data_IF_105107951936
#
_entry.id   IF_105107951936
#
_cell.length_a   1.000
_cell.length_b   1.000
_cell.length_c   1.000
_cell.angle_alpha   90.00
_cell.angle_beta   90.00
_cell.angle_gamma   90.00
#
_symmetry.space_group_name_H-M   'P 1'
#
loop_
_entity.id
_entity.type
_entity.pdbx_description
1 polymer ?
#
# COMPACT_ATOMS: atom_id res chain seq x y z
N UNK A 1 50.60 -1.01 0.87
CA UNK A 1 49.41 -0.23 1.05
C UNK A 1 48.74 0.38 -0.02
N UNK A 2 47.72 0.12 -0.52
CA UNK A 2 46.96 0.84 -1.58
C UNK A 2 45.74 1.25 -0.79
N UNK A 3 45.72 2.46 -0.99
CA UNK A 3 44.52 3.52 -0.64
C UNK A 3 43.65 3.29 -1.37
N UNK A 4 42.06 2.38 -0.84
CA UNK A 4 41.15 3.20 -1.69
C UNK A 4 40.56 4.46 -1.16
N UNK A 5 40.75 5.07 -2.43
CA UNK A 5 40.47 6.64 -2.85
C UNK A 5 38.99 6.04 -2.99
N UNK A 6 38.09 6.15 -2.08
CA UNK A 6 36.44 6.65 -3.04
C UNK A 6 35.84 7.65 -3.83
N UNK A 7 35.63 6.61 -4.94
CA UNK A 7 35.15 7.53 -6.41
C UNK A 7 34.41 8.95 -5.60
N UNK A 8 34.03 10.36 -5.95
CA UNK A 8 33.96 11.28 -5.41
C UNK A 8 32.06 11.37 -5.64
N UNK A 9 31.25 11.57 -4.71
CA UNK A 9 29.89 11.45 -4.74
C UNK A 9 29.33 12.77 -5.34
N UNK A 10 29.59 13.12 -7.10
CA UNK A 10 29.03 13.90 -7.81
C UNK A 10 27.77 14.54 -7.69
N UNK A 11 26.85 13.12 -7.16
CA UNK A 11 25.69 13.69 -6.94
C UNK A 11 25.51 14.40 -5.52
N UNK A 12 25.80 13.60 -4.41
CA UNK A 12 26.03 15.03 -3.00
C UNK A 12 26.51 16.02 -3.45
N UNK A 13 27.65 15.99 -3.83
CA UNK A 13 28.30 17.80 -3.93
C UNK A 13 27.25 18.35 -4.94
N UNK A 14 26.58 17.84 -5.80
CA UNK A 14 25.82 19.01 -6.54
C UNK A 14 24.54 19.16 -5.92
N UNK A 15 24.16 18.20 -5.09
CA UNK A 15 22.78 18.42 -4.67
C UNK A 15 23.43 19.84 -3.15
N UNK A 16 24.84 19.19 -2.62
CA UNK A 16 24.93 20.01 -1.53
C UNK A 16 25.44 22.02 -1.82
N UNK A 17 25.82 21.69 -3.10
CA UNK A 17 25.61 22.72 -3.73
C UNK A 17 24.44 23.29 -3.92
N UNK A 18 23.48 22.86 -4.56
CA UNK A 18 21.87 23.73 -4.82
C UNK A 18 21.29 23.66 -3.25
N UNK A 19 21.22 22.84 -2.06
CA UNK A 19 20.21 22.69 -1.09
C UNK A 19 21.32 23.59 0.00
N UNK A 20 22.15 23.78 0.21
CA UNK A 20 23.25 24.29 1.59
C UNK A 20 23.14 23.69 2.67
N UNK A 21 22.93 21.99 2.26
CA UNK A 21 22.68 20.97 3.21
C UNK A 21 23.90 19.67 2.60
N UNK A 22 24.71 19.19 3.12
CA UNK A 22 24.95 18.16 3.70
C UNK A 22 23.96 16.67 2.97
N UNK A 23 24.03 16.31 2.06
CA UNK A 23 23.38 14.95 1.45
C UNK A 23 24.16 13.61 1.55
N UNK A 24 24.41 13.38 2.51
CA UNK A 24 24.61 12.16 2.97
C UNK A 24 23.57 10.79 2.24
N UNK A 25 24.18 10.40 1.41
CA UNK A 25 23.69 8.63 1.32
C UNK A 25 23.34 8.00 2.17
N UNK A 26 22.35 7.79 2.95
CA UNK A 26 22.09 6.95 4.22
C UNK A 26 23.09 5.61 4.32
N UNK A 27 23.86 5.67 5.28
CA UNK A 27 24.77 4.67 5.41
C UNK A 27 23.99 3.14 5.64
N UNK A 28 23.59 1.71 5.03
CA UNK A 28 23.08 0.89 5.47
C UNK A 28 23.62 -0.07 4.79
N UNK A 29 23.14 -1.27 5.72
CA UNK A 29 23.89 -2.67 5.10
C UNK A 29 23.21 -3.08 3.49
N UNK A 30 24.02 -3.36 2.92
CA UNK A 30 23.70 -3.67 1.55
C UNK A 30 22.74 -5.37 1.75
N UNK A 31 21.66 -5.69 2.40
CA UNK A 31 20.95 -6.71 2.08
C UNK A 31 19.36 -6.34 2.78
N UNK A 32 18.45 -7.08 3.13
CA UNK A 32 17.29 -6.98 3.46
C UNK A 32 16.88 -5.94 4.86
N UNK A 33 17.98 -6.48 5.59
CA UNK A 33 18.08 -5.26 6.74
C UNK A 33 18.33 -4.00 6.72
N UNK A 34 19.11 -3.56 5.47
CA UNK A 34 19.59 -2.25 5.02
C UNK A 34 18.01 -1.68 4.76
N UNK A 35 17.18 -2.53 3.85
CA UNK A 35 16.00 -1.86 3.42
C UNK A 35 15.45 -1.75 4.40
N UNK A 36 14.51 -2.72 5.47
CA UNK A 36 13.75 -1.87 6.69
C UNK A 36 14.39 -1.21 7.14
N UNK A 37 16.18 -0.90 7.05
CA UNK A 37 15.95 0.02 8.17
C UNK A 37 15.85 1.50 6.88
N UNK A 38 16.05 1.86 5.65
CA UNK A 38 15.80 2.58 4.37
C UNK A 38 14.06 3.16 4.94
N UNK A 39 13.08 2.01 4.97
CA UNK A 39 11.73 2.39 5.41
C UNK A 39 11.45 2.86 6.50
N UNK A 40 12.07 2.58 7.24
CA UNK A 40 11.46 3.04 8.87
C UNK A 40 11.97 4.36 8.64
N UNK A 41 13.06 5.38 8.01
CA UNK A 41 13.77 6.45 8.43
C UNK A 41 12.87 6.71 7.36
N UNK A 42 11.94 6.33 6.26
CA UNK A 42 11.38 7.33 5.18
C UNK A 42 11.83 7.39 3.83
N UNK A 43 12.94 6.82 3.40
CA UNK A 43 13.74 6.73 2.50
C UNK A 43 13.78 5.65 1.58
N UNK A 44 12.40 5.60 0.97
CA UNK A 44 11.54 4.55 0.16
C UNK A 44 12.09 4.39 -1.17
N UNK A 45 12.71 5.76 -2.07
CA UNK A 45 13.62 5.70 -3.10
C UNK A 45 14.94 4.99 -2.61
N UNK A 46 15.40 4.99 -1.75
CA UNK A 46 16.98 4.44 -1.93
C UNK A 46 16.38 2.78 -1.02
N UNK A 47 15.21 2.82 -0.60
CA UNK A 47 14.72 1.21 -0.10
C UNK A 47 14.85 0.56 -1.95
N UNK A 48 14.09 1.14 -2.65
CA UNK A 48 14.07 0.61 -4.08
C UNK A 48 15.08 0.74 -4.39
N UNK A 49 15.85 1.49 -5.28
CA UNK A 49 17.36 1.17 -5.32
C UNK A 49 18.18 -0.34 -4.52
N UNK A 50 18.33 -0.35 -3.44
CA UNK A 50 18.55 -1.43 -2.64
C UNK A 50 17.89 -2.39 -3.35
N UNK A 51 16.34 -2.82 -3.40
CA UNK A 51 15.88 -3.82 -3.57
C UNK A 51 16.15 -4.63 -5.34
N UNK A 52 16.36 -3.34 -5.89
CA UNK A 52 17.21 -3.39 -7.31
C UNK A 52 18.25 -4.36 -7.28
N UNK A 53 19.48 -3.30 -6.34
CA UNK A 53 20.75 -4.33 -6.42
C UNK A 53 20.96 -5.64 -5.71
N UNK A 54 19.88 -6.37 -4.53
CA UNK A 54 19.66 -7.26 -4.01
C UNK A 54 19.40 -8.57 -5.10
N UNK A 55 18.60 -8.03 -6.21
CA UNK A 55 17.44 -8.81 -7.20
C UNK A 55 19.18 -8.78 -8.20
N UNK A 56 19.85 -7.93 -8.90
CA UNK A 56 20.69 -8.20 -9.14
C UNK A 56 21.94 -9.09 -9.08
N UNK A 57 22.38 -9.13 -7.44
CA UNK A 57 23.66 -10.26 -7.02
C UNK A 57 22.80 -11.29 -7.13
N UNK A 58 21.24 -11.28 -7.00
CA UNK A 58 20.61 -12.88 -7.40
C UNK A 58 20.33 -13.49 -8.71
N UNK A 59 21.34 -12.38 -9.61
CA UNK A 59 20.60 -13.06 -11.25
C UNK A 59 19.34 -12.91 -11.24
N UNK A 60 18.65 -11.85 -10.72
CA UNK A 60 16.92 -11.55 -11.47
C UNK A 60 17.31 -10.11 -11.95
N UNK A 61 16.02 -9.56 -12.22
CA UNK A 61 15.69 -8.05 -12.61
C UNK A 61 15.99 -7.87 -13.97
N UNK A 62 16.06 -6.92 -14.31
CA UNK A 62 16.81 -5.86 -15.72
C UNK A 62 17.65 -7.06 -16.40
N UNK A 63 17.37 -7.09 -17.63
CA UNK A 63 18.11 -7.89 -18.73
C UNK A 63 18.21 -9.69 -18.34
N UNK A 64 17.24 -9.80 -17.34
CA UNK A 64 17.70 -11.57 -17.36
C UNK A 64 16.16 -12.37 -17.89
N UNK A 65 15.35 -11.81 -18.60
CA UNK A 65 14.52 -12.43 -19.49
C UNK A 65 14.68 -13.15 -19.93
N UNK A 66 14.43 -14.75 -20.11
CA UNK A 66 14.53 -15.80 -20.85
C UNK A 66 15.88 -16.64 -20.33
N UNK A 67 16.02 -16.13 -18.99
CA UNK A 67 17.40 -16.95 -18.58
C UNK A 67 16.42 -17.98 -17.55
N UNK A 68 16.91 -18.85 -17.28
CA UNK A 68 16.64 -19.98 -16.23
C UNK A 68 16.38 -19.23 -15.05
N UNK A 69 15.04 -19.74 -14.74
CA UNK A 69 14.42 -19.35 -13.17
C UNK A 69 15.33 -19.68 -12.12
N UNK A 70 15.91 -18.71 -11.32
CA UNK A 70 16.73 -19.17 -10.09
C UNK A 70 15.74 -18.84 -8.38
N UNK A 71 14.71 -19.52 -8.80
CA UNK A 71 13.79 -18.43 -7.51
C UNK A 71 14.09 -19.05 -5.68
N UNK A 72 13.98 -18.70 -5.00
CA UNK A 72 14.16 -18.53 -3.17
C UNK A 72 13.80 -18.12 -3.05
N UNK A 73 13.50 -18.34 -1.85
CA UNK A 73 12.56 -17.33 -0.64
C UNK A 73 12.95 -16.19 -0.34
N UNK A 74 14.13 -16.25 -0.33
CA UNK A 74 14.74 -14.62 -0.02
C UNK A 74 14.67 -14.00 -1.76
N UNK A 75 14.57 -14.13 -2.88
CA UNK A 75 14.54 -13.66 -3.85
C UNK A 75 13.03 -12.67 -4.07
N UNK A 76 12.03 -13.86 -3.72
CA UNK A 76 10.70 -13.74 -3.65
C UNK A 76 10.53 -12.59 -1.97
N UNK A 77 11.00 -12.53 -1.15
CA UNK A 77 11.10 -11.40 0.16
C UNK A 77 11.18 -10.40 -0.90
N UNK A 78 12.30 -9.89 -1.72
CA UNK A 78 13.04 -8.94 -1.94
C UNK A 78 11.70 -8.45 -2.88
N UNK A 79 11.39 -9.13 -3.99
CA UNK A 79 10.25 -8.90 -5.00
C UNK A 79 9.19 -8.22 -4.57
N UNK A 80 8.65 -9.16 -3.09
CA UNK A 80 7.34 -8.81 -2.99
C UNK A 80 7.33 -7.01 -2.04
N UNK A 81 8.79 -6.85 -1.22
CA UNK A 81 9.21 -5.66 -0.71
C UNK A 81 9.17 -4.49 -1.85
N UNK A 82 10.05 -4.75 -2.77
CA UNK A 82 10.54 -3.94 -4.15
C UNK A 82 8.51 -3.09 -4.51
N UNK A 83 8.08 -4.20 -4.71
CA UNK A 83 6.70 -3.84 -5.06
C UNK A 83 5.65 -3.12 -4.48
N UNK A 84 5.56 -3.30 -2.83
CA UNK A 84 5.29 -2.20 -2.15
C UNK A 84 5.63 -1.00 -2.40
N UNK A 85 6.76 -0.98 -2.01
CA UNK A 85 7.84 0.10 -2.51
C UNK A 85 6.71 0.94 -3.75
N UNK A 86 7.28 0.28 -4.61
CA UNK A 86 6.21 0.79 -6.23
C UNK A 86 5.38 1.41 -6.18
N UNK A 87 4.38 0.81 -5.19
CA UNK A 87 3.19 1.01 -5.05
C UNK A 87 3.24 2.20 -4.05
N UNK A 88 3.57 2.40 -3.42
CA UNK A 88 3.90 3.55 -2.24
C UNK A 88 4.20 4.95 -2.36
N UNK A 89 5.84 4.84 -3.59
CA UNK A 89 6.24 5.58 -4.62
C UNK A 89 5.02 5.91 -5.63
N UNK A 90 3.94 5.63 -5.36
CA UNK A 90 2.90 5.56 -7.45
C UNK A 90 3.47 5.40 -8.32
N UNK A 91 4.88 4.53 -8.43
CA UNK A 91 5.57 4.14 -9.60
C UNK A 91 5.03 2.63 -10.47
N UNK A 92 3.58 3.09 -10.71
CA UNK A 92 2.76 2.24 -11.77
C UNK A 92 3.11 1.56 -12.81
N UNK A 93 3.81 2.14 -13.43
CA UNK A 93 4.33 1.72 -14.82
C UNK A 93 5.11 1.05 -14.67
N UNK A 94 6.26 1.32 -13.97
CA UNK A 94 7.54 0.34 -13.34
C UNK A 94 6.72 -1.01 -12.76
N UNK A 95 5.96 -0.53 -11.71
CA UNK A 95 5.14 -1.91 -11.08
C UNK A 95 4.76 -2.69 -12.58
N UNK A 96 4.17 -2.05 -13.07
CA UNK A 96 2.87 -3.56 -13.92
C UNK A 96 4.09 -3.77 -14.82
N UNK A 97 4.92 -3.18 -15.60
CA UNK A 97 6.02 -3.81 -16.69
C UNK A 97 6.73 -4.90 -15.99
N UNK A 98 7.47 -5.10 -14.30
CA UNK A 98 7.87 -5.30 -13.30
C UNK A 98 7.28 -6.90 -13.33
N UNK A 99 5.78 -6.69 -12.98
CA UNK A 99 4.74 -7.39 -12.48
C UNK A 99 4.56 -8.73 -13.84
N UNK A 100 4.78 -7.97 -15.43
CA UNK A 100 4.34 -8.57 -15.90
C UNK A 100 5.05 -10.06 -16.62
N UNK A 101 6.25 -9.89 -16.24
CA UNK A 101 7.17 -11.35 -15.97
C UNK A 101 6.50 -12.19 -15.14
N UNK A 102 5.45 -12.15 -14.13
CA UNK A 102 4.96 -13.24 -13.04
C UNK A 102 4.05 -13.37 -13.52
N UNK A 103 3.32 -12.90 -14.90
CA UNK A 103 1.98 -13.32 -15.37
C UNK A 103 0.76 -13.27 -14.27
N UNK A 104 0.17 -14.69 -14.36
CA UNK A 104 -0.77 -14.91 -13.13
C UNK A 104 -0.06 -15.63 -11.91
N UNK A 105 0.91 -15.34 -11.44
CA UNK A 105 1.82 -15.95 -10.36
C UNK A 105 0.95 -17.27 -9.92
N UNK A 106 1.26 -18.22 -11.00
CA UNK A 106 1.00 -19.71 -10.75
C UNK A 106 2.02 -20.27 -11.66
N UNK A 107 2.76 -19.50 -12.68
CA UNK A 107 3.88 -20.94 -13.32
C UNK A 107 4.61 -21.49 -12.54
N UNK A 108 4.89 -22.62 -12.63
CA UNK A 108 5.53 -23.63 -12.42
C UNK A 108 6.69 -23.37 -11.73
N UNK A 109 7.84 -22.91 -12.19
CA UNK A 109 8.76 -22.13 -11.33
C UNK A 109 8.77 -21.48 -10.21
N UNK A 110 7.23 -20.69 -9.94
CA UNK A 110 7.06 -20.06 -8.65
C UNK A 110 6.69 -21.02 -7.30
N UNK A 111 6.85 -22.35 -7.93
CA UNK A 111 6.77 -23.38 -6.47
C UNK A 111 8.03 -24.33 -6.17
N UNK A 112 7.84 -24.51 -4.80
CA UNK A 112 8.71 -25.65 -4.38
C UNK A 112 9.68 -26.64 -5.11
N UNK A 113 8.04 -27.14 -5.66
CA UNK A 113 8.61 -28.55 -6.67
C UNK A 113 9.03 -28.53 -7.42
N UNK A 114 9.34 -27.52 -7.84
CA UNK A 114 10.01 -27.29 -9.23
C UNK A 114 11.87 -27.14 -9.09
N UNK A 115 12.33 -26.72 -8.11
CA UNK A 115 13.57 -26.44 -7.48
C UNK A 115 14.39 -27.89 -6.76
N UNK A 116 13.92 -29.31 -6.77
CA UNK A 116 14.27 -30.33 -6.46
C UNK A 116 16.04 -30.01 -5.97
N UNK A 117 16.58 -29.54 -6.74
CA UNK A 117 18.62 -29.36 -5.73
C UNK A 117 18.38 -28.64 -4.89
N UNK A 118 17.48 -27.37 -4.69
CA UNK A 118 17.75 -26.49 -3.63
C UNK A 118 16.57 -26.45 -2.17
N UNK A 119 15.31 -27.19 -2.55
CA UNK A 119 14.54 -27.48 -1.68
C UNK A 119 14.24 -28.67 -1.46
N UNK A 120 14.33 -28.83 0.05
CA UNK A 120 13.84 -30.88 0.06
C UNK A 120 12.15 -31.07 -0.84
N UNK A 121 12.01 -32.19 -0.91
CA UNK A 121 10.88 -32.69 -1.19
C UNK A 121 9.64 -32.79 -0.06
N UNK A 122 9.70 -32.19 1.19
CA UNK A 122 8.69 -31.89 2.11
C UNK A 122 8.30 -30.60 2.40
N UNK A 123 9.40 -30.01 1.32
CA UNK A 123 8.66 -28.37 1.48
C UNK A 123 7.70 -28.18 -0.12
N UNK A 124 6.02 -27.80 0.04
CA UNK A 124 5.10 -28.34 -1.24
C UNK A 124 4.40 -26.77 -1.23
N UNK A 125 4.09 -26.19 -2.37
CA UNK A 125 3.28 -25.03 -2.14
C UNK A 125 4.08 -23.76 -3.04
N UNK A 126 3.51 -23.05 -3.08
CA UNK A 126 3.90 -21.58 -3.75
C UNK A 126 5.41 -20.75 -3.23
N UNK A 127 6.17 -20.64 -3.57
CA UNK A 127 7.25 -18.97 -3.13
C UNK A 127 6.69 -18.13 -3.18
N UNK A 128 5.80 -17.62 -3.97
CA UNK A 128 4.89 -16.44 -4.32
C UNK A 128 4.28 -15.65 -2.25
N UNK A 129 4.80 -15.11 -2.12
CA UNK A 129 4.30 -14.29 -0.44
C UNK A 129 2.57 -13.76 -0.96
N UNK A 130 1.69 -13.90 -0.18
CA UNK A 130 0.41 -13.70 -0.18
C UNK A 130 0.23 -12.12 -0.35
N UNK A 131 1.23 -11.42 0.17
CA UNK A 131 1.56 -9.37 0.19
C UNK A 131 1.69 -9.51 -1.35
N UNK A 132 2.37 -10.24 -2.30
CA UNK A 132 2.60 -10.03 -3.53
C UNK A 132 1.00 -10.40 -4.26
N UNK A 133 0.79 -11.36 -4.18
CA UNK A 133 -0.43 -11.66 -4.81
C UNK A 133 -1.38 -10.46 -4.66
N UNK A 134 -1.45 -9.96 -3.27
CA UNK A 134 -2.26 -8.41 -3.05
C UNK A 134 -1.98 -7.77 -3.85
N UNK A 135 -0.84 -6.61 -4.14
CA UNK A 135 -0.46 -6.04 -4.78
C UNK A 135 -0.23 -6.46 -6.15
N UNK A 136 -0.11 -7.39 -6.62
CA UNK A 136 -0.39 -7.96 -8.23
C UNK A 136 -1.95 -8.03 -8.60
N UNK A 137 -3.03 -7.98 -7.58
CA UNK A 137 -3.96 -7.57 -7.78
C UNK A 137 -4.71 -6.22 -7.64
N UNK A 138 -4.15 -5.75 -6.63
CA UNK A 138 -4.12 -3.62 -6.73
C UNK A 138 -3.79 -3.43 -8.15
N UNK A 139 -2.57 -3.56 -8.68
CA UNK A 139 -1.85 -2.83 -9.48
C UNK A 139 -2.53 -2.87 -11.33
N UNK A 140 -3.08 -4.20 -10.97
CA UNK A 140 -3.83 -3.97 -12.26
C UNK A 140 -5.53 -1.98 -12.17
N UNK A 141 -5.37 -1.71 -10.93
CA UNK A 141 -6.26 -0.30 -10.70
C UNK A 141 -5.33 0.84 -11.83
N UNK A 142 -3.93 0.54 -12.25
CA UNK A 142 -3.90 1.29 -12.47
C UNK A 142 -3.00 1.20 -13.89
N UNK A 143 -3.98 0.73 -14.98
CA UNK A 143 -3.72 -0.10 -15.89
C UNK A 143 -4.99 0.59 -16.95
N UNK A 144 -4.76 0.24 -18.02
CA UNK A 144 -6.30 0.89 -18.77
C UNK A 144 -7.17 -0.15 -18.40
N UNK A 145 -7.14 -1.61 -18.19
CA UNK A 145 -8.05 -2.23 -17.39
C UNK A 145 -7.98 -1.97 -15.99
N UNK A 146 -8.70 -1.18 -15.40
CA UNK A 146 -8.37 -1.14 -13.84
C UNK A 146 -9.61 -2.37 -13.18
N UNK A 147 -10.99 -3.03 -14.10
CA UNK A 147 -11.72 -3.86 -13.63
C UNK A 147 -11.10 -4.77 -13.53
N UNK A 148 -10.13 -5.30 -14.24
CA UNK A 148 -9.61 -6.84 -13.92
C UNK A 148 -9.04 -6.63 -12.78
N UNK A 149 -9.00 -5.69 -11.90
CA UNK A 149 -8.79 -5.69 -10.32
C UNK A 149 -9.51 -6.65 -9.88
N UNK A 150 -11.07 -6.15 -9.71
CA UNK A 150 -12.08 -7.38 -9.40
C UNK A 150 -11.93 -8.73 -9.26
N UNK A 151 -11.94 -8.75 -10.60
CA UNK A 151 -11.74 -10.66 -11.29
C UNK A 151 -10.84 -11.14 -10.84
N UNK A 152 -9.61 -10.90 -10.22
CA UNK A 152 -8.44 -11.38 -10.09
C UNK A 152 -8.61 -11.00 -8.45
N UNK A 153 -9.14 -10.40 -7.35
CA UNK A 153 -9.23 -9.91 -6.22
C UNK A 153 -10.68 -11.26 -5.91
N UNK A 154 -11.55 -11.55 -6.84
CA UNK A 154 -12.20 -12.71 -6.66
C UNK A 154 -12.08 -13.76 -6.85
N UNK A 155 -10.82 -13.92 -7.11
CA UNK A 155 -10.41 -15.34 -7.32
C UNK A 155 -9.70 -15.78 -6.35
N UNK A 156 -8.81 -14.67 -5.87
CA UNK A 156 -8.09 -14.71 -4.48
C UNK A 156 -8.98 -14.63 -3.23
N UNK A 157 -9.96 -14.20 -3.29
CA UNK A 157 -11.20 -14.48 -2.45
C UNK A 157 -11.54 -16.05 -2.35
N UNK A 158 -12.02 -16.16 -3.65
CA UNK A 158 -12.17 -17.76 -3.51
C UNK A 158 -11.49 -18.50 -3.44
N UNK A 159 -9.85 -18.55 -3.34
CA UNK A 159 -9.37 -18.93 -3.38
C UNK A 159 -8.67 -19.47 -1.52
N UNK A 160 -8.50 -18.03 -1.02
CA UNK A 160 -8.46 -18.04 0.56
C UNK A 160 -9.52 -19.40 1.49
N UNK A 161 -11.17 -18.91 0.89
CA UNK A 161 -12.26 -19.22 1.26
C UNK A 161 -12.02 -20.95 1.14
N UNK A 162 -11.53 -21.82 -0.23
CA UNK A 162 -11.13 -22.57 -0.31
C UNK A 162 -10.00 -23.16 0.62
N UNK A 163 -9.27 -22.73 0.86
CA UNK A 163 -8.54 -22.96 2.36
C UNK A 163 -8.84 -22.91 3.17
N UNK A 164 -9.49 -22.14 3.56
CA UNK A 164 -10.50 -22.41 4.80
C UNK A 164 -11.41 -23.25 4.67
N UNK A 165 -11.91 -23.80 3.95
CA UNK A 165 -12.90 -24.52 3.73
C UNK A 165 -12.44 -25.77 4.36
N UNK A 166 -10.89 -26.22 3.72
CA UNK A 166 -10.46 -27.54 3.86
C UNK A 166 -9.18 -27.48 5.11
N UNK A 167 -9.41 -26.37 6.02
CA UNK A 167 -8.81 -26.43 7.57
C UNK A 167 -9.27 -27.38 8.34
N UNK A 168 -9.92 -28.67 8.44
CA UNK A 168 -10.14 -29.48 9.21
C UNK A 168 -9.08 -29.94 9.94
N UNK A 169 -9.12 -30.14 11.29
CA UNK A 169 -7.83 -30.25 12.28
C UNK A 169 -6.73 -29.58 12.30
N UNK A 170 -6.14 -28.20 11.47
CA UNK A 170 -5.35 -27.18 11.21
C UNK A 170 -5.64 -26.66 12.56
N UNK A 171 -3.95 -26.15 13.50
CA UNK A 171 -4.11 -25.39 14.65
C UNK A 171 -4.95 -24.28 14.10
N UNK A 172 -4.95 -23.65 15.65
CA UNK A 172 -5.84 -22.29 15.82
C UNK A 172 -4.92 -21.17 14.95
N UNK A 173 -3.79 -21.16 14.73
CA UNK A 173 -2.73 -20.09 14.48
C UNK A 173 -3.06 -19.84 12.79
N UNK A 174 -3.06 -21.35 12.34
CA UNK A 174 -3.47 -21.61 10.55
C UNK A 174 -4.83 -21.24 10.58
N UNK A 175 -5.87 -21.00 11.50
CA UNK A 175 -7.00 -20.64 11.16
C UNK A 175 -6.88 -18.63 11.25
N UNK A 176 -6.22 -18.41 12.10
CA UNK A 176 -6.11 -17.26 12.47
C UNK A 176 -5.41 -16.18 11.17
N UNK A 177 -4.46 -16.48 10.59
CA UNK A 177 -3.69 -16.40 9.37
C UNK A 177 -3.97 -15.92 8.48
N UNK A 178 -5.24 -16.99 7.92
CA UNK A 178 -6.18 -17.48 6.96
C UNK A 178 -7.48 -16.07 6.92
N UNK A 179 -7.41 -16.36 8.11
CA UNK A 179 -8.84 -15.19 8.29
C UNK A 179 -8.45 -13.87 8.10
N UNK A 180 -7.33 -13.96 8.78
CA UNK A 180 -6.66 -12.05 8.38
C UNK A 180 -6.10 -11.92 7.06
N UNK A 181 -5.61 -13.08 6.18
CA UNK A 181 -5.79 -13.27 4.87
C UNK A 181 -7.23 -12.86 3.89
N UNK A 182 -7.95 -13.44 4.54
CA UNK A 182 -9.64 -13.34 3.74
C UNK A 182 -9.87 -12.12 4.23
N UNK A 183 -9.31 -11.14 5.19
CA UNK A 183 -10.05 -9.53 5.87
C UNK A 183 -9.05 -9.13 5.14
N UNK A 184 -7.66 -9.05 4.31
CA UNK A 184 -7.02 -8.51 3.72
C UNK A 184 -7.38 -8.23 2.63
N UNK A 185 -8.13 -9.55 2.16
CA UNK A 185 -8.59 -9.01 0.45
C UNK A 185 -9.63 -8.65 0.41
N UNK A 186 -10.66 -8.58 1.11
CA UNK A 186 -11.92 -7.89 1.73
C UNK A 186 -12.08 -6.73 1.53
N UNK A 187 -10.52 -6.23 2.65
CA UNK A 187 -10.52 -4.59 2.26
C UNK A 187 -9.96 -3.87 1.00
N UNK A 188 -9.15 -5.10 0.52
CA UNK A 188 -8.76 -4.45 -0.53
C UNK A 188 -9.69 -4.50 -1.90
N UNK A 189 -11.11 -5.13 -1.96
CA UNK A 189 -11.99 -5.00 -2.68
C UNK A 189 -12.83 -3.92 -2.09
N UNK A 190 -12.56 -3.56 -1.19
CA UNK A 190 -13.58 -2.12 -0.74
C UNK A 190 -12.79 -1.42 -1.20
N UNK A 191 -11.66 -0.94 -0.75
CA UNK A 191 -11.01 -0.36 -1.90
C UNK A 191 -10.67 0.40 -2.77
N UNK A 192 -10.50 -1.56 -4.01
CA UNK A 192 -10.58 -1.36 -5.21
C UNK A 192 -12.17 -0.85 -6.14
N UNK A 193 -13.41 -0.52 -5.24
CA UNK A 193 -14.52 -0.44 -5.69
C UNK A 193 -14.64 1.02 -5.20
N UNK A 194 -13.88 1.26 -4.31
CA UNK A 194 -13.46 3.20 -4.16
C UNK A 194 -12.87 3.35 -5.14
N UNK A 195 -11.65 3.27 -5.42
CA UNK A 195 -10.98 3.59 -7.07
C UNK A 195 -12.04 3.64 -7.91
N UNK A 196 -12.87 2.62 -8.57
CA UNK A 196 -13.36 2.96 -9.54
C UNK A 196 -14.77 3.15 -9.12
N UNK A 197 -14.88 4.33 -8.44
CA UNK A 197 -15.85 5.05 -8.07
C UNK A 197 -17.02 4.38 -7.66
N UNK A 198 -17.47 2.99 -7.36
CA UNK A 198 -18.28 2.11 -6.53
C UNK A 198 -18.67 2.63 -5.24
N UNK A 199 -18.63 3.73 -5.04
CA UNK A 199 -18.65 4.27 -3.39
C UNK A 199 -19.92 3.50 -2.97
N UNK A 200 -21.05 3.61 -2.83
CA UNK A 200 -21.98 2.88 -2.60
C UNK A 200 -21.55 1.22 -1.97
N UNK A 201 -21.10 0.27 -2.53
CA UNK A 201 -20.93 -1.09 -2.35
C UNK A 201 -19.68 -1.01 -1.83
N UNK A 202 -18.44 -0.01 -1.71
CA UNK A 202 -17.34 0.36 -1.06
C UNK A 202 -17.79 0.39 0.06
N UNK A 203 -19.14 1.67 0.45
CA UNK A 203 -19.40 1.70 1.91
C UNK A 203 -19.92 0.42 2.54
N UNK A 204 -20.56 -0.41 1.67
CA UNK A 204 -21.62 -1.25 2.37
C UNK A 204 -20.18 -2.24 2.72
N UNK A 205 -19.35 -2.78 2.19
CA UNK A 205 -18.79 -3.71 2.06
C UNK A 205 -17.93 -3.17 3.75
N UNK A 206 -16.99 -1.90 3.76
CA UNK A 206 -16.71 -1.14 4.59
C UNK A 206 -17.09 -1.64 5.82
N UNK A 207 -18.54 -1.33 5.77
CA UNK A 207 -19.35 -1.00 7.28
C UNK A 207 -19.59 -2.49 7.92
N UNK A 208 -19.66 -3.78 7.02
CA UNK A 208 -19.38 -5.34 7.28
C UNK A 208 -18.00 -5.36 8.15
N UNK A 209 -17.01 -5.23 7.05
CA UNK A 209 -15.57 -5.15 7.70
C UNK A 209 -15.38 -4.71 9.17
N UNK A 210 -15.98 -3.83 9.40
CA UNK A 210 -15.46 -2.64 10.44
C UNK A 210 -16.45 -3.01 12.14
N UNK A 211 -16.37 -4.49 12.18
CA UNK A 211 -16.91 -5.59 13.32
C UNK A 211 -15.91 -5.97 13.70
N UNK A 212 -14.66 -6.22 13.11
CA UNK A 212 -13.51 -6.26 13.33
C UNK A 212 -12.75 -5.46 14.96
N UNK A 213 -11.98 -5.65 15.57
CA UNK A 213 -11.31 -5.23 16.90
C UNK A 213 -9.93 -4.32 16.15
N UNK A 214 -11.06 -2.99 16.45
CA UNK A 214 -10.55 -1.91 15.70
C UNK A 214 -9.79 -1.13 16.94
N UNK A 215 -8.56 -0.42 16.95
CA UNK A 215 -8.52 0.92 17.86
C UNK A 215 -9.32 2.03 17.17
N UNK A 216 -9.25 3.45 18.45
CA UNK A 216 -10.28 4.63 18.67
C UNK A 216 -9.77 4.83 17.44
N UNK A 217 -8.27 5.25 17.07
CA UNK A 217 -7.87 5.87 15.73
C UNK A 217 -7.93 5.36 14.35
N UNK A 218 -8.20 4.09 14.12
CA UNK A 218 -8.90 3.44 13.22
C UNK A 218 -10.49 3.34 12.80
N UNK A 219 -11.23 3.57 14.15
CA UNK A 219 -13.05 3.72 13.74
C UNK A 219 -12.63 5.04 13.34
N UNK A 220 -12.34 6.02 14.14
CA UNK A 220 -12.24 7.30 13.46
C UNK A 220 -11.82 7.11 11.93
N UNK A 221 -10.42 6.82 11.66
CA UNK A 221 -10.43 7.13 9.97
C UNK A 221 -11.13 6.45 9.00
N UNK A 222 -11.80 5.21 9.51
CA UNK A 222 -12.51 4.64 8.70
C UNK A 222 -14.07 5.35 8.24
N UNK A 223 -14.80 6.16 9.55
CA UNK A 223 -15.54 6.90 9.52
C UNK A 223 -15.42 8.37 9.32
N UNK A 224 -14.16 8.21 9.28
CA UNK A 224 -13.93 9.61 8.47
C UNK A 224 -13.93 9.55 6.55
N UNK A 225 -13.12 8.53 6.27
CA UNK A 225 -13.33 7.78 5.01
C UNK A 225 -14.65 7.86 4.39
N UNK A 226 -15.69 7.47 5.61
CA UNK A 226 -16.97 6.74 4.95
C UNK A 226 -18.16 8.23 4.78
N UNK A 227 -17.26 9.02 5.76
CA UNK A 227 -18.12 10.85 5.32
C UNK A 227 -17.62 11.19 3.74
N UNK A 228 -16.28 11.01 3.42
CA UNK A 228 -15.86 11.13 2.34
C UNK A 228 -16.78 10.84 1.14
N UNK A 229 -16.93 9.21 1.25
CA UNK A 229 -17.85 8.58 0.68
C UNK A 229 -19.16 9.01 0.40
N UNK A 230 -19.85 9.52 1.28
CA UNK A 230 -21.20 10.02 1.61
C UNK A 230 -21.35 11.22 0.53
N UNK A 231 -20.31 11.95 1.11
CA UNK A 231 -20.55 13.38 0.38
C UNK A 231 -20.43 12.97 -1.47
N UNK A 232 -19.35 12.56 -1.67
CA UNK A 232 -19.18 12.09 -3.15
C UNK A 232 -20.50 11.30 -3.67
N UNK A 233 -21.14 10.84 -3.03
CA UNK A 233 -22.43 10.24 -3.93
C UNK A 233 -23.53 11.31 -3.20
N UNK A 234 -23.39 12.17 -2.56
CA UNK A 234 -24.71 12.90 -2.01
C UNK A 234 -25.52 12.14 -0.84
N UNK A 235 -25.07 11.40 -0.27
CA UNK A 235 -25.79 10.59 0.20
C UNK A 235 -25.81 11.40 1.84
N UNK A 236 -26.87 12.07 2.22
CA UNK A 236 -27.11 13.07 3.22
C UNK A 236 -27.57 12.13 4.86
N UNK A 237 -28.03 11.17 4.71
CA UNK A 237 -28.39 10.45 5.92
C UNK A 237 -27.19 9.54 6.19
N UNK A 238 -25.98 8.87 5.46
CA UNK A 238 -24.87 8.36 5.87
C UNK A 238 -23.79 9.42 6.14
N UNK A 239 -23.76 10.68 5.21
CA UNK A 239 -23.20 11.25 5.92
C UNK A 239 -23.45 12.00 7.44
N UNK A 240 -24.65 12.59 8.04
CA UNK A 240 -24.97 12.86 8.98
C UNK A 240 -24.70 11.75 10.28
N UNK A 241 -25.12 10.56 9.61
CA UNK A 241 -24.61 8.99 10.27
C UNK A 241 -23.27 9.15 10.98
N UNK A 242 -21.98 9.35 9.93
CA UNK A 242 -21.40 8.68 10.31
C UNK A 242 -20.46 10.52 10.88
N UNK A 243 -20.78 11.79 10.63
CA UNK A 243 -20.14 13.08 11.61
C UNK A 243 -20.81 12.47 12.76
N UNK A 244 -22.08 12.07 12.99
CA UNK A 244 -22.33 11.91 14.83
C UNK A 244 -21.41 10.98 14.85
N UNK A 245 -21.42 9.89 14.61
CA UNK A 245 -20.37 8.88 15.36
C UNK A 245 -18.68 9.49 15.48
N UNK A 246 -18.29 10.48 14.48
CA UNK A 246 -16.96 11.22 14.55
C UNK A 246 -17.21 11.59 15.81
N UNK A 247 -18.25 12.50 15.77
CA UNK A 247 -18.29 13.77 17.19
C UNK A 247 -17.95 13.26 18.51
N UNK A 248 -18.76 11.91 18.37
CA UNK A 248 -18.58 11.11 19.82
C UNK A 248 -17.51 10.81 20.12
N UNK A 249 -16.52 10.49 19.64
CA UNK A 249 -14.91 9.70 18.91
C UNK A 249 -13.83 10.83 19.01
N UNK A 250 -13.45 12.24 18.65
CA UNK A 250 -12.56 12.63 18.02
C UNK A 250 -12.70 14.19 18.58
N UNK A 251 -11.99 14.83 19.18
CA UNK A 251 -11.86 16.17 19.51
C UNK A 251 -11.68 17.05 18.75
N UNK A 252 -10.45 16.80 17.97
CA UNK A 252 -9.77 17.66 16.88
C UNK A 252 -9.47 17.13 15.32
N UNK A 253 -9.57 16.31 15.21
CA UNK A 253 -9.11 15.68 13.62
C UNK A 253 -9.64 15.80 12.79
N UNK A 254 -10.78 16.20 12.84
CA UNK A 254 -12.49 16.42 11.49
C UNK A 254 -12.52 17.04 10.96
N UNK A 255 -11.80 19.13 11.75
CA UNK A 255 -12.17 19.68 10.78
C UNK A 255 -12.39 20.17 9.55
N UNK A 256 -11.54 19.40 8.47
CA UNK A 256 -11.53 19.37 7.33
C UNK A 256 -12.78 18.42 6.86
N UNK A 257 -13.62 17.61 7.57
CA UNK A 257 -14.45 16.99 7.01
C UNK A 257 -15.86 17.57 7.78
N UNK A 258 -15.88 18.48 8.88
CA UNK A 258 -16.96 19.60 9.15
C UNK A 258 -17.01 20.80 7.83
N UNK A 259 -15.81 21.15 7.55
CA UNK A 259 -15.64 21.82 6.43
C UNK A 259 -16.68 21.29 5.80
N UNK A 260 -15.85 20.25 5.03
CA UNK A 260 -16.87 19.87 3.82
C UNK A 260 -18.37 19.53 3.54
N UNK A 261 -18.87 19.51 5.24
CA UNK A 261 -20.24 18.87 5.19
C UNK A 261 -20.81 19.79 5.18
N UNK A 262 -20.37 21.25 5.71
CA UNK A 262 -20.78 22.33 5.53
C UNK A 262 -20.70 23.23 3.79
N UNK A 263 -19.94 22.57 3.58
CA UNK A 263 -19.78 23.14 2.14
C UNK A 263 -21.01 22.17 1.21
N UNK A 264 -20.86 20.59 1.73
CA UNK A 264 -22.30 20.35 0.71
C UNK A 264 -23.57 20.84 1.28
N UNK A 265 -23.94 21.25 2.50
CA UNK A 265 -25.13 22.10 2.77
C UNK A 265 -25.32 23.68 2.55
N UNK A 266 -24.17 24.22 1.59
CA UNK A 266 -24.52 25.16 1.04
C UNK A 266 -24.16 26.45 2.06
N UNK A 267 -23.58 26.07 3.01
CA UNK A 267 -22.93 26.86 4.43
C UNK A 267 -21.73 27.55 4.35
N UNK A 268 -21.50 28.17 3.46
CA UNK A 268 -19.90 28.87 2.91
C UNK A 268 -19.13 29.67 4.16
N UNK A 269 -20.14 30.21 5.02
CA UNK A 269 -19.60 31.54 5.91
C UNK A 269 -19.63 30.53 6.95
N UNK A 270 -20.02 29.25 7.33
CA UNK A 270 -20.05 28.55 8.51
C UNK A 270 -18.81 27.58 8.14
N UNK A 271 -18.87 27.28 6.75
CA UNK A 271 -17.20 26.39 6.47
C UNK A 271 -16.19 27.10 6.59
N UNK A 272 -16.10 28.36 6.35
CA UNK A 272 -15.41 29.44 6.78
C UNK A 272 -14.42 29.50 8.34
N UNK A 273 -15.57 29.68 8.84
CA UNK A 273 -15.57 29.85 10.51
C UNK A 273 -14.95 28.59 10.87
N UNK A 274 -15.46 27.53 10.60
CA UNK A 274 -14.88 26.23 11.18
C UNK A 274 -13.17 25.86 10.73
N UNK A 275 -12.96 26.46 9.36
CA UNK A 275 -11.36 26.31 8.86
C UNK A 275 -10.63 27.09 9.33
N UNK A 276 -11.01 28.21 10.21
CA UNK A 276 -10.29 29.13 11.30
C UNK A 276 -10.20 28.95 12.40
N UNK A 277 -10.65 27.63 13.19
CA UNK A 277 -10.32 27.14 14.14
C UNK A 277 -8.94 26.64 14.10
N UNK A 278 -8.80 26.29 13.39
CA UNK A 278 -7.13 25.28 13.09
C UNK A 278 -5.88 26.45 13.08
N UNK A 279 -5.05 26.38 14.23
CA UNK A 279 -4.20 27.24 13.97
C UNK A 279 -2.96 27.21 13.27
N UNK A 280 -2.99 26.06 12.02
CA UNK A 280 -1.42 26.11 11.05
C UNK A 280 -2.38 26.96 9.86
N UNK A 281 -3.83 27.48 9.82
CA UNK A 281 -4.19 28.37 9.05
C UNK A 281 -4.14 29.77 9.57
N UNK A 282 -4.23 29.95 10.56
CA UNK A 282 -3.49 31.94 10.74
C UNK A 282 -2.37 32.31 10.81
N UNK A 283 -1.20 31.09 10.52
CA UNK A 283 -0.27 31.75 9.89
C UNK A 283 0.34 32.18 8.43
N UNK A 284 -0.82 31.77 7.78
CA UNK A 284 -0.55 32.17 6.31
C UNK A 284 -0.95 33.28 5.97
N UNK A 285 -0.14 34.52 5.75
CA UNK A 285 -0.12 36.41 5.38
C UNK A 285 -0.75 36.07 4.27
N UNK A 286 -1.24 35.44 3.58
CA UNK A 286 -2.26 35.24 2.32
C UNK A 286 -3.67 35.55 2.01
N UNK A 287 -4.71 35.63 3.35
CA UNK A 287 -5.44 35.58 3.53
C UNK A 287 -5.96 36.51 3.73
N UNK A 288 -5.60 37.71 4.40
CA UNK A 288 -6.01 39.10 4.67
C UNK A 288 -6.83 39.91 3.09
N UNK A 289 -6.69 39.11 1.98
CA UNK A 289 -6.47 39.90 0.66
C UNK A 289 -7.97 39.44 -0.27
N UNK A 290 -8.77 38.44 0.72
CA UNK A 290 -10.23 38.46 0.42
C UNK A 290 -11.25 39.09 1.29
N UNK A 291 -10.78 40.49 2.49
CA UNK A 291 -11.75 40.57 3.00
C UNK A 291 -11.69 42.43 2.48
N UNK A 292 -11.54 42.60 1.69
CA UNK A 292 -11.99 43.89 0.47
C UNK A 292 -12.64 43.66 -0.62
#
# INVERSE_FOLDING_TARGET
MGTNAALPDLLGDALQQRLGKTVTRPAVSKDMGGVHRLIADGHFRAAVNLTAHLLTQANQGFGMAGQPSSNTQYTFEVWACRFQLLMALKLYVLLNEELASFEELDAPDLYYQYYPNLFSQKQKGSLVLFSMRLIHAEALCFTPFPWAALERIDRLEQNVNKVLANSAGRSERFQKIWNDRLLAVQKMRARTLFFLKEYTTSMVLYNRLSRADMNREQKVALKLMLMRMALAVGDEKKLERYSNEVATMSSDNDVLHRCLKRIFYGDYSEAVEVLYTRPDFSATSEVNNFRN
#
